data_IF_491980903845
#
_entry.id   IF_491980903845
#
_cell.length_a   1.000
_cell.length_b   1.000
_cell.length_c   1.000
_cell.angle_alpha   90.00
_cell.angle_beta   90.00
_cell.angle_gamma   90.00
#
_symmetry.space_group_name_H-M   'P 1'
#
loop_
_entity.id
_entity.type
_entity.pdbx_description
1 polymer ?
#
# COMPACT_ATOMS: atom_id res chain seq x y z
N UNK A 1 17.94 -9.52 9.36
CA UNK A 1 17.04 -10.41 9.16
C UNK A 1 15.78 -10.10 9.07
N UNK A 2 14.72 -9.94 7.84
CA UNK A 2 13.39 -10.08 7.67
C UNK A 2 12.58 -11.50 8.34
N UNK A 3 11.72 -11.18 9.77
CA UNK A 3 11.65 -12.59 10.55
C UNK A 3 10.26 -13.48 9.60
N UNK A 4 9.79 -12.14 9.35
CA UNK A 4 8.15 -12.46 8.60
C UNK A 4 8.34 -12.78 6.51
N UNK A 5 9.37 -12.24 6.07
CA UNK A 5 9.41 -11.56 5.17
C UNK A 5 8.58 -12.93 3.74
N UNK A 6 8.69 -14.26 4.74
CA UNK A 6 7.92 -15.16 3.62
C UNK A 6 7.14 -15.90 4.43
N UNK A 7 6.46 -15.21 5.14
CA UNK A 7 5.28 -15.84 6.38
C UNK A 7 4.26 -15.27 6.21
N UNK A 8 4.33 -13.55 6.70
CA UNK A 8 3.23 -12.78 6.44
C UNK A 8 2.18 -12.74 5.37
N UNK A 9 1.26 -12.87 5.43
CA UNK A 9 0.10 -12.65 4.27
C UNK A 9 -1.08 -11.75 4.47
N UNK A 10 -1.14 -11.28 5.76
CA UNK A 10 -2.22 -10.34 6.16
C UNK A 10 -1.55 -9.12 6.98
N UNK A 11 -1.89 -7.72 6.91
CA UNK A 11 -0.97 -6.92 7.99
C UNK A 11 -2.23 -5.62 7.51
N UNK A 12 -2.55 -5.36 8.89
CA UNK A 12 -3.23 -4.56 9.36
C UNK A 12 -2.59 -3.30 9.41
N UNK A 13 -2.83 -1.83 9.36
CA UNK A 13 -1.83 -0.56 9.76
C UNK A 13 -3.16 0.39 9.66
N UNK A 14 -4.47 -0.17 9.83
CA UNK A 14 -5.72 0.87 9.78
C UNK A 14 -5.70 1.70 11.31
N UNK A 15 -6.08 3.13 10.92
CA UNK A 15 -5.98 3.96 12.00
C UNK A 15 -4.44 4.60 12.06
N UNK A 16 -3.42 3.98 12.11
CA UNK A 16 -2.20 4.09 12.16
C UNK A 16 -1.54 5.47 11.51
N UNK A 17 -1.98 6.43 12.29
CA UNK A 17 -1.98 8.19 12.07
C UNK A 17 -0.72 8.67 11.32
N UNK A 18 0.53 8.00 12.13
CA UNK A 18 2.02 7.81 11.73
C UNK A 18 2.66 7.10 10.45
N UNK A 19 2.38 6.03 9.80
CA UNK A 19 2.63 5.60 8.82
C UNK A 19 2.53 6.54 7.82
N UNK A 20 4.03 6.70 6.76
CA UNK A 20 4.45 7.33 6.03
C UNK A 20 4.10 6.84 4.35
N UNK A 21 4.24 7.13 3.70
CA UNK A 21 4.50 6.42 2.27
C UNK A 21 5.53 5.79 2.21
N UNK A 22 6.53 6.12 2.37
CA UNK A 22 7.95 5.44 2.62
C UNK A 22 7.93 4.78 3.57
N UNK A 23 7.23 4.31 4.22
CA UNK A 23 6.91 3.30 5.52
C UNK A 23 6.51 2.01 4.44
N UNK A 24 5.06 2.14 3.80
CA UNK A 24 4.64 1.20 3.06
C UNK A 24 5.52 0.85 1.61
N UNK A 25 6.27 1.33 1.05
CA UNK A 25 6.86 0.89 0.39
C UNK A 25 8.23 0.35 1.10
N UNK A 26 8.30 0.31 2.29
CA UNK A 26 9.65 -0.75 2.56
C UNK A 26 8.81 -2.36 2.83
N UNK A 27 7.41 -2.35 2.57
CA UNK A 27 6.77 -3.90 2.63
C UNK A 27 7.25 -4.60 1.71
N UNK A 28 7.69 -3.79 0.58
CA UNK A 28 8.07 -4.81 -0.69
C UNK A 28 8.96 -6.23 -0.36
N UNK A 29 9.72 -5.96 1.20
CA UNK A 29 10.34 -7.54 1.54
C UNK A 29 9.46 -8.47 2.04
N UNK A 30 7.95 -8.46 2.03
CA UNK A 30 7.00 -9.59 2.93
C UNK A 30 6.80 -9.97 1.39
N UNK A 31 7.54 -11.04 0.67
CA UNK A 31 6.60 -11.37 -0.21
C UNK A 31 5.86 -12.32 -0.44
N UNK A 32 5.38 -12.85 0.71
CA UNK A 32 3.81 -13.52 0.87
C UNK A 32 2.66 -12.43 1.15
N UNK A 33 2.85 -11.48 1.09
CA UNK A 33 1.83 -10.43 1.75
C UNK A 33 0.75 -10.42 0.95
N UNK A 34 -0.57 -10.82 1.30
CA UNK A 34 -1.95 -11.20 0.26
C UNK A 34 -2.52 -9.93 0.64
N UNK A 35 -2.57 -9.29 1.91
CA UNK A 35 -3.70 -8.23 2.18
C UNK A 35 -2.81 -7.44 2.89
N UNK A 36 -3.19 -6.00 2.62
CA UNK A 36 -2.33 -4.77 3.15
C UNK A 36 -3.70 -3.98 3.92
N UNK A 37 -4.17 -3.51 4.51
CA UNK A 37 -5.28 -2.71 5.11
C UNK A 37 -4.63 -1.44 5.45
N UNK A 38 -4.80 0.32 4.86
CA UNK A 38 -4.45 1.49 5.07
C UNK A 38 -5.51 2.34 5.01
N UNK A 39 -6.67 1.94 5.54
CA UNK A 39 -8.03 2.44 6.16
C UNK A 39 -7.42 3.47 7.31
N UNK A 40 -8.37 4.45 7.49
CA UNK A 40 -7.57 5.87 8.62
C UNK A 40 -6.47 5.84 8.52
N UNK A 41 -5.47 6.27 7.54
CA UNK A 41 -4.02 6.49 7.64
C UNK A 41 -4.15 8.16 6.95
N UNK A 42 -4.03 9.00 7.86
CA UNK A 42 -4.60 10.67 6.87
C UNK A 42 -3.20 11.02 6.43
N UNK A 43 -2.17 10.23 7.13
CA UNK A 43 -0.41 11.31 6.78
C UNK A 43 -0.03 10.67 5.65
N UNK A 44 -0.39 9.42 5.03
CA UNK A 44 -0.37 9.17 3.48
C UNK A 44 -1.30 10.04 2.36
N UNK A 45 -0.67 10.95 1.64
CA UNK A 45 -0.99 12.08 0.77
C UNK A 45 -2.08 10.96 -0.28
N UNK A 46 -0.67 9.98 -0.77
CA UNK A 46 -0.86 9.21 -2.32
C UNK A 46 -1.47 7.70 -2.00
N UNK A 47 -1.94 7.24 -1.14
CA UNK A 47 -2.36 6.07 -0.61
C UNK A 47 -2.44 4.91 -2.38
N UNK A 48 -3.27 5.82 -3.03
CA UNK A 48 -3.24 5.10 -4.45
C UNK A 48 -2.11 4.93 -5.23
N UNK A 49 -1.23 5.46 -4.95
CA UNK A 49 0.37 5.61 -6.09
C UNK A 49 1.10 4.67 -5.06
N UNK A 50 1.30 4.83 -4.09
CA UNK A 50 2.26 3.65 -2.96
C UNK A 50 1.86 2.32 -3.20
N UNK A 51 -0.25 1.87 -3.87
CA UNK A 51 -0.27 0.83 -3.57
C UNK A 51 -0.19 0.29 -4.96
N UNK A 52 -0.43 1.08 -6.09
CA UNK A 52 0.19 0.81 -7.15
C UNK A 52 1.97 0.60 -7.30
N UNK A 53 2.72 0.96 -6.65
CA UNK A 53 4.33 0.66 -6.36
C UNK A 53 4.28 -0.62 -5.69
N UNK A 54 3.43 -0.67 -4.77
CA UNK A 54 3.45 -1.80 -4.00
C UNK A 54 3.17 -3.23 -4.62
N UNK A 55 2.12 -2.97 -5.78
CA UNK A 55 1.65 -4.00 -6.55
C UNK A 55 2.63 -4.19 -7.47
N UNK A 56 3.26 -3.27 -7.90
CA UNK A 56 4.31 -3.87 -9.06
C UNK A 56 5.31 -4.53 -8.54
N UNK A 57 5.67 -4.46 -7.09
CA UNK A 57 6.28 -5.39 -6.60
C UNK A 57 6.07 -6.63 -6.12
N UNK A 58 4.53 -6.75 -5.36
CA UNK A 58 3.72 -7.73 -4.87
C UNK A 58 2.24 -7.70 -5.68
N UNK A 59 2.00 -8.30 -6.79
CA UNK A 59 1.33 -8.23 -7.65
C UNK A 59 -0.03 -8.88 -7.22
N UNK A 60 -0.09 -9.59 -6.31
CA UNK A 60 -1.42 -10.21 -5.19
C UNK A 60 -1.11 -9.76 -3.99
N UNK A 61 -1.06 -8.68 -3.79
CA UNK A 61 -1.51 -7.65 -2.32
C UNK A 61 -2.68 -6.94 -2.51
N UNK A 62 -3.91 -7.40 -1.97
CA UNK A 62 -5.05 -6.14 -2.07
C UNK A 62 -4.67 -5.33 -1.18
N UNK A 63 -5.04 -3.96 -1.80
CA UNK A 63 -5.07 -3.12 -0.96
C UNK A 63 -6.03 -2.47 -0.50
N UNK A 64 -6.37 -2.54 1.40
CA UNK A 64 -8.25 -2.36 1.43
C UNK A 64 -7.85 -0.60 2.30
N UNK A 65 -8.71 0.22 1.85
CA UNK A 65 -8.79 1.74 2.09
C UNK A 65 -8.23 2.86 1.37
N UNK A 66 -8.64 2.68 -0.07
CA UNK A 66 -8.06 2.69 -1.51
C UNK A 66 -9.20 2.84 -2.41
N UNK A 67 -10.03 4.27 -2.92
CA UNK A 67 -11.03 4.33 -4.04
C UNK A 67 -10.50 4.10 -5.27
N UNK A 68 -9.99 3.40 -5.63
CA UNK A 68 -9.35 3.24 -7.43
C UNK A 68 -10.18 3.74 -8.31
N UNK A 69 -11.45 4.18 -7.83
CA UNK A 69 -12.69 4.32 -9.08
C UNK A 69 -12.70 6.56 -8.80
N UNK A 70 -12.01 6.83 -7.96
CA UNK A 70 -11.76 8.05 -7.86
C UNK A 70 -11.61 8.93 -9.25
N UNK A 71 -12.69 9.95 -9.85
CA UNK A 71 -12.24 10.62 -10.83
C UNK A 71 -10.98 11.73 -11.08
N UNK A 72 -10.75 11.55 -9.73
CA UNK A 72 -9.32 12.86 -9.29
C UNK A 72 -8.31 12.09 -9.18
N UNK A 73 -8.38 11.00 -9.15
CA UNK A 73 -6.62 10.10 -9.01
C UNK A 73 -6.41 9.57 -10.57
N UNK A 74 -7.42 9.37 -11.38
CA UNK A 74 -7.37 8.85 -12.65
C UNK A 74 -6.33 9.99 -13.43
N UNK A 75 -6.86 10.86 -13.36
CA UNK A 75 -5.90 12.42 -13.75
C UNK A 75 -4.57 12.67 -13.18
N UNK A 76 -4.42 12.22 -11.94
CA UNK A 76 -3.34 12.45 -10.85
C UNK A 76 -2.10 10.97 -11.46
N UNK A 77 -2.52 9.93 -11.82
CA UNK A 77 -1.30 8.86 -12.15
C UNK A 77 -1.27 8.74 -13.40
N UNK A 78 -2.19 9.84 -14.41
CA UNK A 78 -1.51 9.96 -15.72
C UNK A 78 -0.44 11.03 -15.51
N UNK A 79 -0.05 11.47 -14.67
CA UNK A 79 1.28 12.25 -14.44
C UNK A 79 2.78 11.82 -14.20
N UNK A 80 2.34 10.16 -13.71
CA UNK A 80 3.12 9.47 -13.59
C UNK A 80 3.57 8.28 -14.46
N UNK A 81 2.85 7.95 -15.67
CA UNK A 81 3.05 7.11 -16.50
C UNK A 81 3.45 7.92 -17.94
#
# INVERSE_FOLDING_TARGET
>A
MYMFANTLEYLDLSGCKNITERGICTLHVLKKLKTLDIRDTPNIQHKELVSLLLQDVIPRCEVIGINYEDPVLLKRIEKYL
#
